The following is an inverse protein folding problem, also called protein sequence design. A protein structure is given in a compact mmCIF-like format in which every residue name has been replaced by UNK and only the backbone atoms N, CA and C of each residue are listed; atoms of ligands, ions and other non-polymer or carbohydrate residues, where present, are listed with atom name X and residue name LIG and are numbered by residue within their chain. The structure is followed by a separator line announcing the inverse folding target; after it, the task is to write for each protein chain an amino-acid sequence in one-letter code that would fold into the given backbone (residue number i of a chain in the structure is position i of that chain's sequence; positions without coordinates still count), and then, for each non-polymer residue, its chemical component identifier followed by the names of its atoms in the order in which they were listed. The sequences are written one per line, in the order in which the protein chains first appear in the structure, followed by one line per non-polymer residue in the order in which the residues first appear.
data_IF_894238353436
#
_entry.id   IF_894238353436
#
_cell.length_a   1.000
_cell.length_b   1.000
_cell.length_c   1.000
_cell.angle_alpha   90.00
_cell.angle_beta   90.00
_cell.angle_gamma   90.00
#
_symmetry.space_group_name_H-M   'P 1'
#
loop_
_entity.id
_entity.type
_entity.pdbx_description
1 polymer ?
#
# COMPACT_ATOMS: atom_id res chain seq x y z
N UNK A 1 -54.39 24.71 -14.29
CA UNK A 1 -53.44 24.89 -15.72
C UNK A 1 -52.58 23.83 -14.33
N UNK A 2 -52.47 23.07 -14.94
CA UNK A 2 -52.19 21.33 -14.73
C UNK A 2 -50.14 21.14 -14.86
N UNK A 3 -49.47 21.14 -14.37
CA UNK A 3 -47.81 21.06 -14.86
C UNK A 3 -47.50 20.08 -14.37
N UNK A 4 -47.41 18.67 -15.15
CA UNK A 4 -46.58 17.44 -14.88
C UNK A 4 -45.49 17.48 -15.12
N UNK A 5 -44.48 17.04 -13.89
CA UNK A 5 -42.93 16.68 -14.23
C UNK A 5 -42.45 15.27 -14.67
N UNK A 6 -41.68 15.31 -15.76
CA UNK A 6 -41.67 14.12 -16.35
C UNK A 6 -40.66 12.57 -14.95
N UNK A 7 -41.03 11.59 -15.02
CA UNK A 7 -40.60 10.69 -13.77
C UNK A 7 -39.39 10.20 -14.84
N UNK A 8 -37.96 9.49 -14.02
CA UNK A 8 -37.11 9.03 -14.46
C UNK A 8 -37.24 7.49 -14.78
N UNK A 9 -37.38 7.47 -16.28
CA UNK A 9 -37.62 6.07 -16.86
C UNK A 9 -36.18 5.95 -17.92
N UNK A 10 -35.33 6.45 -18.17
CA UNK A 10 -34.53 6.51 -19.61
C UNK A 10 -33.15 6.51 -18.50
N UNK A 11 -32.94 6.51 -17.28
CA UNK A 11 -31.71 5.61 -16.98
C UNK A 11 -30.90 4.31 -17.07
N UNK A 12 -32.10 3.70 -16.49
CA UNK A 12 -32.52 2.60 -16.56
C UNK A 12 -32.13 1.32 -17.59
N UNK A 13 -32.82 1.90 -18.42
CA UNK A 13 -33.10 0.78 -19.59
C UNK A 13 -31.40 0.84 -20.24
N UNK A 14 -30.74 1.74 -20.15
CA UNK A 14 -29.43 2.21 -20.62
C UNK A 14 -28.45 0.81 -19.91
N UNK A 15 -28.02 0.82 -18.43
CA UNK A 15 -27.48 0.36 -17.90
C UNK A 15 -28.02 -1.28 -18.03
N UNK A 16 -29.24 -1.86 -18.16
CA UNK A 16 -29.27 -3.16 -18.72
C UNK A 16 -28.78 -3.57 -20.01
N UNK A 17 -28.95 -2.43 -20.98
CA UNK A 17 -28.45 -3.26 -22.62
C UNK A 17 -27.04 -3.00 -22.42
N UNK A 18 -26.53 -2.12 -21.28
CA UNK A 18 -24.65 -2.54 -21.53
C UNK A 18 -24.54 -3.61 -20.93
N UNK A 19 -24.78 -4.03 -19.70
CA UNK A 19 -24.51 -5.43 -19.11
C UNK A 19 -24.88 -6.75 -19.96
N UNK A 20 -26.24 -7.02 -20.64
CA UNK A 20 -26.40 -8.22 -21.14
C UNK A 20 -25.61 -8.30 -22.78
N UNK A 21 -24.56 -7.42 -22.96
CA UNK A 21 -24.51 -7.33 -24.33
C UNK A 21 -22.90 -8.26 -24.02
N UNK A 22 -22.32 -8.45 -22.90
CA UNK A 22 -21.33 -9.05 -22.24
C UNK A 22 -21.43 -10.32 -21.72
N UNK A 23 -22.81 -10.69 -21.91
CA UNK A 23 -23.21 -12.00 -21.60
C UNK A 23 -23.35 -13.26 -22.30
N UNK A 24 -23.34 -12.80 -23.91
CA UNK A 24 -24.17 -13.72 -24.81
C UNK A 24 -23.05 -13.96 -25.79
N UNK A 25 -21.72 -13.90 -25.83
CA UNK A 25 -21.14 -13.67 -26.83
C UNK A 25 -19.52 -14.51 -26.15
N UNK A 26 -19.41 -15.88 -25.59
CA UNK A 26 -18.88 -16.80 -25.66
C UNK A 26 -18.90 -18.27 -25.73
N UNK A 27 -18.68 -19.15 -27.21
CA UNK A 27 -18.35 -20.41 -26.78
C UNK A 27 -17.05 -21.08 -26.84
N UNK A 28 -16.20 -21.40 -26.04
CA UNK A 28 -15.74 -22.71 -25.88
C UNK A 28 -14.95 -22.83 -24.13
N UNK A 29 -15.79 -24.11 -23.79
CA UNK A 29 -14.72 -24.80 -22.51
C UNK A 29 -14.20 -26.12 -24.02
N UNK A 30 -12.56 -25.74 -23.30
CA UNK A 30 -11.56 -26.95 -23.01
C UNK A 30 -10.75 -26.88 -23.20
N UNK A 31 -10.06 -28.06 -21.88
CA UNK A 31 -8.55 -28.31 -22.56
C UNK A 31 -7.12 -27.06 -22.30
N UNK A 32 -6.93 -27.33 -20.70
CA UNK A 32 -5.53 -27.42 -20.69
C UNK A 32 -5.29 -27.79 -19.10
N UNK A 33 -4.45 -29.05 -19.05
CA UNK A 33 -4.19 -29.48 -17.94
C UNK A 33 -2.52 -29.16 -17.56
N UNK A 34 -2.73 -28.59 -16.38
CA UNK A 34 -1.64 -27.69 -15.85
C UNK A 34 -0.33 -28.87 -14.93
N UNK A 35 0.60 -29.22 -15.37
CA UNK A 35 1.32 -30.26 -14.31
C UNK A 35 1.64 -29.71 -12.82
N UNK A 36 1.20 -30.49 -12.01
CA UNK A 36 1.27 -30.50 -10.98
C UNK A 36 2.85 -30.63 -10.22
N UNK A 37 4.11 -30.24 -10.12
CA UNK A 37 4.53 -30.31 -9.16
C UNK A 37 5.38 -28.69 -9.04
N UNK A 38 5.21 -28.56 -7.45
CA UNK A 38 6.18 -27.83 -6.88
C UNK A 38 5.41 -27.67 -5.52
N UNK A 39 5.67 -28.68 -4.67
CA UNK A 39 5.06 -28.66 -3.08
C UNK A 39 6.73 -28.04 -2.39
N UNK A 40 6.80 -27.27 -1.99
CA UNK A 40 8.04 -27.48 -0.69
C UNK A 40 7.02 -27.93 0.69
N UNK A 41 7.44 -29.20 1.04
CA UNK A 41 6.56 -29.45 2.31
C UNK A 41 7.57 -28.43 3.67
N UNK A 42 6.69 -28.04 4.38
CA UNK A 42 6.87 -27.66 5.69
C UNK A 42 7.36 -29.03 6.54
N UNK A 43 8.44 -29.73 6.56
CA UNK A 43 8.85 -30.64 7.15
C UNK A 43 9.91 -29.70 8.40
N UNK A 44 9.23 -30.07 9.85
CA UNK A 44 10.34 -29.68 10.99
C UNK A 44 11.05 -30.98 11.34
N UNK A 45 12.31 -30.19 11.36
CA UNK A 45 13.70 -30.83 12.33
C UNK A 45 14.84 -30.16 12.72
N UNK A 46 14.98 -29.83 13.50
CA UNK A 46 15.82 -30.71 14.96
C UNK A 46 17.35 -31.30 14.13
N UNK A 47 18.02 -30.38 15.03
CA UNK A 47 19.21 -30.72 15.02
C UNK A 47 20.15 -29.31 15.83
N UNK A 48 21.06 -29.97 16.36
CA UNK A 48 21.73 -28.54 17.38
C UNK A 48 22.99 -28.30 17.02
N UNK A 49 23.25 -27.19 17.48
CA UNK A 49 24.55 -26.75 18.32
C UNK A 49 24.21 -25.78 18.79
N UNK A 50 25.19 -26.12 20.15
CA UNK A 50 25.06 -25.14 21.36
C UNK A 50 25.35 -24.19 21.69
N UNK A 51 24.76 -22.66 22.16
CA UNK A 51 24.91 -21.50 22.37
C UNK A 51 24.15 -21.58 23.60
N UNK A 52 24.95 -20.86 25.01
CA UNK A 52 23.90 -21.18 26.19
C UNK A 52 22.86 -20.16 26.20
N UNK A 53 21.91 -21.24 26.99
CA UNK A 53 20.28 -20.87 27.04
C UNK A 53 19.96 -20.04 28.23
N UNK A 54 19.92 -18.83 27.97
CA UNK A 54 18.92 -18.27 29.47
C UNK A 54 17.91 -19.23 29.42
N UNK A 55 16.94 -19.03 30.63
CA UNK A 55 15.80 -19.73 31.16
C UNK A 55 14.48 -19.19 29.98
N UNK A 56 14.70 -20.64 28.83
CA UNK A 56 13.13 -20.53 28.23
C UNK A 56 12.17 -20.45 29.34
N UNK A 57 11.57 -19.39 28.84
CA UNK A 57 10.00 -19.16 29.61
C UNK A 57 9.06 -20.11 29.15
N UNK A 58 8.18 -20.68 29.34
CA UNK A 58 6.96 -21.97 28.48
C UNK A 58 6.06 -20.97 27.89
N UNK A 59 6.17 -19.65 28.33
CA UNK A 59 4.70 -19.52 27.39
C UNK A 59 5.05 -18.70 26.55
N UNK A 60 3.89 -19.45 25.13
CA UNK A 60 4.22 -18.85 23.90
C UNK A 60 4.52 -17.54 23.51
N UNK A 61 5.31 -17.26 22.76
CA UNK A 61 6.04 -16.00 22.48
C UNK A 61 4.93 -14.77 21.45
N UNK A 62 4.92 -14.34 22.25
CA UNK A 62 3.76 -12.85 22.11
C UNK A 62 3.76 -12.63 20.31
N UNK A 63 3.31 -12.64 19.67
CA UNK A 63 3.80 -12.13 17.97
C UNK A 63 3.72 -10.69 17.73
N UNK A 64 4.02 -9.58 18.96
CA UNK A 64 3.95 -8.45 19.07
C UNK A 64 4.42 -7.78 20.04
N UNK A 65 4.71 -6.54 19.96
CA UNK A 65 5.33 -5.36 21.06
C UNK A 65 6.91 -5.24 20.88
N UNK A 66 7.38 -4.67 21.77
CA UNK A 66 8.94 -4.52 21.88
C UNK A 66 9.56 -5.88 21.53
N UNK A 67 9.66 -6.62 22.71
CA UNK A 67 10.44 -7.97 22.48
C UNK A 67 10.27 -9.08 21.55
N UNK A 68 9.28 -8.85 20.57
CA UNK A 68 9.08 -9.70 19.32
C UNK A 68 10.33 -9.55 18.68
N UNK A 69 11.38 -10.66 18.21
CA UNK A 69 12.75 -10.69 17.57
C UNK A 69 12.68 -10.78 16.04
N UNK A 70 11.78 -11.42 15.62
CA UNK A 70 11.24 -12.13 14.30
C UNK A 70 12.52 -13.40 14.25
N UNK A 71 11.80 -13.61 12.92
CA UNK A 71 12.14 -15.45 12.41
C UNK A 71 12.76 -15.47 11.61
N UNK A 72 13.16 -14.68 10.38
CA UNK A 72 13.00 -14.73 9.41
C UNK A 72 14.54 -14.72 8.92
N UNK A 73 14.85 -15.56 7.52
CA UNK A 73 16.55 -15.72 7.17
C UNK A 73 16.31 -15.09 5.68
N UNK A 74 17.16 -14.38 5.06
CA UNK A 74 18.34 -14.24 6.48
C UNK A 74 18.14 -12.91 7.43
N UNK A 75 18.68 -13.41 8.54
CA UNK A 75 18.55 -12.13 9.68
C UNK A 75 18.39 -11.26 9.81
N UNK A 76 18.83 -10.25 8.58
CA UNK A 76 18.79 -8.71 8.84
C UNK A 76 17.69 -8.36 7.99
N UNK A 77 16.78 -9.40 7.92
CA UNK A 77 15.37 -8.87 7.41
C UNK A 77 14.70 -8.65 8.96
N UNK A 78 14.97 -9.15 9.64
CA UNK A 78 14.47 -9.32 11.45
C UNK A 78 14.30 -7.96 11.78
N UNK A 79 15.53 -6.21 10.82
CA UNK A 79 15.16 -5.30 11.24
C UNK A 79 14.01 -4.45 11.48
N UNK A 80 12.76 -5.35 10.89
CA UNK A 80 11.67 -4.72 10.33
C UNK A 80 10.93 -4.71 11.98
N UNK A 81 11.19 -5.61 12.79
CA UNK A 81 10.75 -5.67 14.29
C UNK A 81 11.18 -4.41 14.95
N UNK A 82 12.17 -3.93 14.83
CA UNK A 82 12.50 -2.46 15.74
C UNK A 82 11.56 -2.05 15.68
N UNK A 83 11.95 -0.61 16.56
CA UNK A 83 10.90 0.73 17.08
C UNK A 83 10.04 1.38 15.70
N UNK A 84 11.02 1.68 14.55
CA UNK A 84 10.38 2.00 13.58
C UNK A 84 10.03 1.14 12.04
N UNK A 85 9.78 -0.55 12.41
CA UNK A 85 9.57 -1.16 11.20
C UNK A 85 10.51 -1.21 10.50
N UNK A 86 11.92 -1.09 10.79
CA UNK A 86 13.24 -0.67 9.83
C UNK A 86 13.18 -0.11 8.92
N UNK A 87 12.18 1.46 9.02
CA UNK A 87 12.40 2.64 8.73
C UNK A 87 13.16 3.44 9.70
N UNK A 88 13.74 5.21 8.92
CA UNK A 88 14.47 5.81 9.70
C UNK A 88 13.15 6.44 10.38
N UNK A 89 12.06 6.49 10.26
CA UNK A 89 10.93 7.37 10.79
C UNK A 89 9.52 6.36 10.59
N UNK A 90 8.58 6.35 11.58
CA UNK A 90 7.41 6.63 11.30
C UNK A 90 6.15 7.79 11.50
N UNK A 91 6.03 8.52 10.60
CA UNK A 91 5.72 9.94 10.53
C UNK A 91 3.88 9.33 10.56
N UNK A 92 2.72 10.17 11.58
CA UNK A 92 1.34 9.97 11.16
C UNK A 92 1.07 11.42 10.73
N UNK A 93 0.42 11.44 9.62
CA UNK A 93 -0.29 12.79 9.37
C UNK A 93 -1.75 13.22 9.79
N UNK A 94 -2.50 13.54 10.56
CA UNK A 94 -3.66 14.26 11.01
C UNK A 94 -3.48 14.99 11.89
N UNK A 95 -4.95 15.71 11.88
CA UNK A 95 -5.43 17.02 12.25
C UNK A 95 -4.98 17.46 13.60
N UNK A 96 -4.01 18.73 14.57
CA UNK A 96 -3.83 18.80 15.56
C UNK A 96 -4.97 18.79 16.37
N UNK A 97 -6.29 18.83 16.12
CA UNK A 97 -6.95 18.84 16.97
C UNK A 97 -7.97 17.33 17.61
N UNK A 98 -7.42 16.46 16.40
CA UNK A 98 -8.06 15.31 16.57
C UNK A 98 -7.38 14.44 17.37
N UNK A 99 -7.47 14.77 18.51
CA UNK A 99 -6.78 14.26 19.81
C UNK A 99 -7.49 12.95 20.15
N UNK A 100 -8.34 12.66 19.72
CA UNK A 100 -8.97 11.38 20.02
C UNK A 100 -8.54 9.81 19.20
N UNK A 101 -7.83 10.28 17.72
CA UNK A 101 -7.16 10.05 16.55
C UNK A 101 -5.31 9.62 16.99
N UNK A 102 -5.27 10.97 18.18
CA UNK A 102 -3.66 10.78 18.23
C UNK A 102 -3.39 9.68 19.50
N UNK A 103 -4.34 10.03 20.52
CA UNK A 103 -4.37 9.13 21.65
C UNK A 103 -4.72 7.70 21.33
N UNK A 104 -5.28 7.05 20.13
CA UNK A 104 -5.38 6.17 19.91
C UNK A 104 -4.31 5.26 19.02
N UNK A 105 -4.24 5.91 18.44
CA UNK A 105 -2.79 5.49 17.42
C UNK A 105 -1.46 5.53 18.78
N UNK A 106 -1.09 6.68 19.17
CA UNK A 106 -0.41 6.48 20.05
C UNK A 106 -0.09 5.10 21.09
N UNK A 107 -1.53 5.04 21.44
CA UNK A 107 -1.74 3.55 22.34
C UNK A 107 -1.75 2.52 21.76
N UNK A 108 -1.96 2.39 20.15
CA UNK A 108 -2.47 1.33 19.36
C UNK A 108 -0.90 0.71 19.19
N UNK A 109 0.30 1.59 18.56
CA UNK A 109 1.68 1.82 18.39
C UNK A 109 2.30 1.25 19.23
N UNK A 110 2.45 2.11 20.34
CA UNK A 110 2.93 1.40 21.73
C UNK A 110 2.67 -0.02 22.10
N UNK A 111 1.30 -0.52 22.26
CA UNK A 111 1.15 -1.79 22.40
C UNK A 111 1.74 -2.80 21.33
N UNK A 112 1.72 -2.53 20.06
CA UNK A 112 2.06 -3.28 19.09
C UNK A 112 4.28 -3.31 18.94
N UNK A 113 4.43 -2.42 19.33
CA UNK A 113 5.95 -2.26 19.36
C UNK A 113 6.53 -1.37 18.69
N UNK A 114 5.78 -0.40 18.34
CA UNK A 114 6.75 0.78 17.21
C UNK A 114 6.45 2.20 17.81
N UNK A 115 7.28 3.22 17.26
CA UNK A 115 7.27 4.83 17.93
C UNK A 115 6.90 5.05 16.74
N UNK A 116 5.52 6.43 16.66
CA UNK A 116 5.56 7.38 15.62
C UNK A 116 5.39 8.32 15.84
N UNK A 117 5.47 9.62 15.14
CA UNK A 117 6.09 10.81 15.04
C UNK A 117 4.78 11.63 14.42
N UNK A 118 4.49 12.59 15.10
CA UNK A 118 3.18 13.39 14.12
C UNK A 118 3.42 14.51 13.17
N UNK A 119 2.89 14.70 12.27
CA UNK A 119 3.29 15.60 11.16
C UNK A 119 1.58 16.44 11.17
N UNK A 120 1.36 17.42 11.50
CA UNK A 120 0.29 17.89 12.05
C UNK A 120 -0.06 18.37 10.29
N UNK A 121 -1.34 17.58 9.99
CA UNK A 121 -2.21 18.00 8.75
C UNK A 121 -2.54 19.63 8.97
N UNK A 122 -3.00 19.76 7.18
CA UNK A 122 -3.39 21.34 6.98
C UNK A 122 -4.86 21.40 6.79
N UNK A 123 -5.41 22.46 6.70
CA UNK A 123 -6.43 22.82 6.41
C UNK A 123 -6.53 23.46 5.21
N UNK A 124 -7.59 23.07 4.42
CA UNK A 124 -7.14 23.57 2.57
C UNK A 124 -7.44 24.95 3.06
N UNK A 125 -8.43 25.65 3.60
CA UNK A 125 -8.54 26.71 3.98
C UNK A 125 -7.57 28.03 4.30
N UNK A 126 -6.22 27.02 4.77
CA UNK A 126 -5.21 27.95 5.29
C UNK A 126 -4.02 28.05 4.54
N UNK A 127 -4.31 27.62 3.32
CA UNK A 127 -3.60 27.56 2.30
C UNK A 127 -3.53 28.99 1.31
N UNK A 128 -2.21 29.48 1.31
CA UNK A 128 -2.60 30.73 -0.04
C UNK A 128 -2.50 30.28 -0.77
N UNK A 129 -3.63 31.18 -1.99
CA UNK A 129 -3.37 30.46 -3.23
C UNK A 129 -1.97 30.75 -3.84
N UNK A 130 -0.98 31.50 -3.36
CA UNK A 130 0.25 31.64 -3.70
C UNK A 130 1.01 30.10 -3.94
N UNK A 131 0.39 29.33 -2.87
CA UNK A 131 1.20 27.87 -2.64
C UNK A 131 0.70 27.03 -2.71
N UNK A 132 -0.60 27.18 -3.75
CA UNK A 132 -1.54 26.51 -4.35
C UNK A 132 -0.31 25.77 -5.67
N UNK A 133 -0.15 24.24 -6.06
CA UNK A 133 0.36 23.87 -7.06
C UNK A 133 0.44 24.48 -8.36
N UNK A 134 1.05 24.59 -9.20
CA UNK A 134 0.59 25.27 -10.89
C UNK A 134 -0.24 24.27 -11.25
N UNK A 135 -1.37 24.70 -12.42
CA UNK A 135 -2.29 23.88 -13.15
C UNK A 135 -3.25 23.22 -12.08
N UNK A 136 -3.43 23.52 -10.81
CA UNK A 136 -4.58 23.17 -10.29
C UNK A 136 -5.62 24.39 -9.92
N UNK A 137 -6.99 23.86 -10.38
CA UNK A 137 -8.25 24.60 -10.24
C UNK A 137 -8.32 24.05 -8.36
N UNK A 138 -8.42 24.71 -7.60
CA UNK A 138 -8.91 24.86 -6.37
C UNK A 138 -10.35 24.36 -5.96
N UNK A 139 -10.98 25.01 -6.58
CA UNK A 139 -12.61 24.73 -6.66
C UNK A 139 -12.84 23.31 -6.76
N UNK A 140 -11.86 22.56 -8.14
CA UNK A 140 -12.02 21.18 -8.27
C UNK A 140 -11.65 20.58 -7.70
N UNK A 141 -10.48 20.86 -6.72
CA UNK A 141 -9.66 20.23 -5.81
C UNK A 141 -10.18 19.84 -5.05
N UNK A 142 -11.06 20.82 -4.14
CA UNK A 142 -11.69 21.23 -2.96
C UNK A 142 -10.61 21.33 -1.99
N UNK A 143 -11.33 22.14 -1.00
CA UNK A 143 -10.23 22.33 0.19
C UNK A 143 -9.30 21.13 1.31
N UNK A 144 -10.32 20.18 1.38
CA UNK A 144 -10.21 18.88 1.97
C UNK A 144 -8.89 17.95 1.37
N UNK A 145 -8.97 17.80 0.05
CA UNK A 145 -7.98 17.17 -1.10
C UNK A 145 -6.92 18.40 -0.91
N UNK A 146 -6.60 19.38 -0.65
CA UNK A 146 -5.56 20.41 -0.86
C UNK A 146 -4.70 20.32 0.69
N UNK A 147 -5.60 20.32 1.63
CA UNK A 147 -5.33 20.02 3.31
C UNK A 147 -4.57 18.43 3.28
N UNK A 148 -5.28 17.57 2.55
CA UNK A 148 -3.95 16.63 2.66
C UNK A 148 -3.17 16.10 1.76
N UNK A 149 -2.93 16.51 0.57
CA UNK A 149 -1.86 17.33 -0.27
C UNK A 149 -0.75 17.88 0.20
N UNK A 150 -0.96 18.93 1.14
CA UNK A 150 0.15 19.85 2.06
C UNK A 150 0.63 18.98 3.73
N UNK A 151 -0.18 17.98 4.03
CA UNK A 151 0.15 17.28 5.10
C UNK A 151 0.72 16.47 5.09
N UNK A 152 0.55 15.94 3.87
CA UNK A 152 1.40 14.59 3.20
C UNK A 152 2.58 15.07 2.93
N UNK A 153 2.67 16.52 2.04
CA UNK A 153 3.69 16.54 1.26
C UNK A 153 4.56 17.49 2.31
N UNK A 154 4.37 18.00 3.63
CA UNK A 154 5.07 18.22 4.85
C UNK A 154 5.89 16.91 5.16
N UNK A 155 5.50 15.98 5.61
CA UNK A 155 5.84 14.48 6.25
C UNK A 155 6.81 14.34 4.92
N UNK A 156 6.99 14.20 3.74
CA UNK A 156 7.61 13.74 2.81
C UNK A 156 9.07 15.24 2.55
N UNK A 157 8.40 16.12 2.40
CA UNK A 157 9.49 17.16 3.60
C UNK A 157 10.80 16.63 3.95
N UNK A 158 10.09 16.55 5.24
CA UNK A 158 10.70 16.12 6.44
C UNK A 158 11.64 14.93 6.09
N UNK A 159 11.26 14.30 5.54
CA UNK A 159 12.45 12.72 4.71
C UNK A 159 13.52 13.12 4.22
N UNK A 160 13.23 14.60 3.46
CA UNK A 160 14.72 15.24 2.54
C UNK A 160 15.47 16.07 3.25
N UNK A 161 14.32 16.97 4.36
CA UNK A 161 15.07 17.89 5.27
C UNK A 161 16.21 17.13 6.34
N UNK A 162 15.60 16.01 6.55
CA UNK A 162 15.96 15.35 8.12
C UNK A 162 17.20 14.25 7.75
N UNK A 163 17.51 14.35 6.09
CA UNK A 163 18.51 13.42 4.88
C UNK A 163 17.92 11.86 5.94
N UNK A 164 16.69 11.34 6.28
CA UNK A 164 16.70 10.44 6.42
C UNK A 164 16.76 9.23 5.05
N UNK A 165 17.41 7.47 5.49
CA UNK A 165 17.32 7.21 4.44
C UNK A 165 15.65 6.89 3.66
N UNK A 166 14.67 6.58 4.74
CA UNK A 166 13.31 6.25 4.47
C UNK A 166 12.12 6.58 5.86
N UNK A 167 11.36 6.81 5.11
CA UNK A 167 9.95 6.60 6.55
C UNK A 167 8.73 5.81 5.68
N UNK A 168 7.97 5.38 6.74
CA UNK A 168 6.70 5.29 6.89
C UNK A 168 5.68 6.19 7.28
N UNK A 169 4.42 6.56 6.03
CA UNK A 169 4.15 7.33 6.46
C UNK A 169 2.50 6.72 6.24
N UNK A 170 1.36 7.29 7.58
CA UNK A 170 0.11 6.76 7.40
C UNK A 170 -0.77 7.92 7.65
N UNK A 171 -2.17 7.51 7.28
CA UNK A 171 -2.80 8.56 8.31
C UNK A 171 -3.35 8.17 9.22
N UNK A 172 -4.24 9.30 9.54
CA UNK A 172 -4.50 9.29 11.43
C UNK A 172 -5.88 8.38 11.90
N UNK A 173 -6.78 7.75 10.86
CA UNK A 173 -7.72 6.85 11.03
C UNK A 173 -7.07 5.16 10.83
N UNK A 174 -5.75 5.00 10.50
CA UNK A 174 -5.35 3.87 10.19
C UNK A 174 -5.20 2.62 11.45
N UNK A 175 -5.30 1.69 11.19
CA UNK A 175 -4.90 0.07 11.97
C UNK A 175 -4.60 -1.10 11.03
N UNK A 176 -4.13 -2.10 11.92
CA UNK A 176 -2.89 -3.50 11.15
C UNK A 176 -3.71 -4.34 12.26
N UNK A 177 -2.93 -5.35 11.90
CA UNK A 177 -3.22 -6.79 12.28
C UNK A 177 -2.26 -6.34 13.93
N UNK A 178 -2.45 -7.32 15.08
CA UNK A 178 -1.51 -6.80 15.63
C UNK A 178 -0.49 -7.97 15.67
N UNK A 179 0.05 -8.64 14.85
CA UNK A 179 1.07 -9.49 14.29
C UNK A 179 1.67 -8.52 12.99
N UNK A 180 1.50 -7.52 13.00
CA UNK A 180 2.41 -6.37 11.81
C UNK A 180 3.42 -6.81 12.02
N UNK A 181 4.51 -6.60 12.77
CA UNK A 181 5.99 -7.41 12.65
C UNK A 181 6.41 -8.99 11.88
N UNK A 182 5.72 -9.72 12.19
CA UNK A 182 6.04 -10.99 11.27
C UNK A 182 5.18 -10.69 10.08
N UNK A 183 4.50 -9.97 9.84
CA UNK A 183 3.54 -9.41 8.22
C UNK A 183 4.88 -8.70 7.83
N UNK A 184 5.67 -7.71 8.35
CA UNK A 184 6.46 -7.18 7.59
C UNK A 184 7.83 -8.09 7.41
N UNK A 185 8.35 -9.04 8.02
CA UNK A 185 8.81 -9.83 7.68
C UNK A 185 9.07 -10.55 6.18
N UNK A 186 7.66 -10.82 6.17
CA UNK A 186 7.11 -11.69 4.63
C UNK A 186 7.13 -10.65 3.97
N UNK A 187 6.87 -9.34 4.00
CA UNK A 187 6.74 -8.55 3.07
C UNK A 187 8.27 -7.54 2.73
N UNK A 188 9.48 -8.01 3.56
CA UNK A 188 10.19 -7.39 3.46
C UNK A 188 11.53 -8.72 2.56
N UNK A 189 11.02 -9.57 2.72
CA UNK A 189 11.60 -10.95 2.01
C UNK A 189 11.00 -10.77 0.53
N UNK A 190 10.02 -10.63 0.22
CA UNK A 190 8.78 -10.21 -0.76
C UNK A 190 9.65 -9.02 -1.52
N UNK A 191 9.75 -8.39 -0.82
CA UNK A 191 10.40 -6.66 -1.66
C UNK A 191 11.59 -7.14 -2.18
N UNK A 192 12.54 -7.82 -1.44
CA UNK A 192 14.12 -7.91 -2.10
C UNK A 192 13.60 -8.62 -3.25
N UNK A 193 12.74 -9.89 -3.24
CA UNK A 193 12.72 -10.85 -4.03
C UNK A 193 12.16 -10.66 -5.05
N UNK A 194 11.07 -9.27 -5.37
CA UNK A 194 10.88 -9.02 -6.88
C UNK A 194 11.76 -7.79 -7.23
N UNK A 195 12.40 -7.11 -6.32
CA UNK A 195 13.25 -6.63 -6.71
C UNK A 195 14.86 -6.73 -7.61
N UNK A 196 15.04 -8.04 -7.01
CA UNK A 196 16.26 -8.85 -7.55
C UNK A 196 16.15 -9.23 -8.93
N UNK A 197 14.36 -9.99 -9.13
CA UNK A 197 14.00 -10.74 -10.40
C UNK A 197 13.37 -9.59 -11.54
N UNK A 198 13.33 -8.78 -10.89
CA UNK A 198 13.41 -7.12 -12.08
C UNK A 198 14.44 -6.84 -12.87
N UNK A 199 14.45 -6.84 -14.24
CA UNK A 199 15.22 -6.24 -15.37
C UNK A 199 15.80 -4.80 -14.98
N UNK A 200 16.92 -5.35 -14.81
CA UNK A 200 18.04 -3.42 -14.81
C UNK A 200 17.23 -2.49 -15.69
N UNK A 201 17.16 -2.97 -16.79
CA UNK A 201 16.26 -1.86 -17.67
C UNK A 201 15.28 -1.27 -17.07
N UNK A 202 14.35 -1.80 -16.27
CA UNK A 202 12.95 -1.49 -16.21
C UNK A 202 13.16 -0.55 -14.76
N UNK A 203 13.93 -1.54 -13.46
CA UNK A 203 14.48 -1.52 -12.12
C UNK A 203 15.84 -1.62 -12.48
N UNK A 204 16.63 0.25 -12.68
CA UNK A 204 18.10 0.03 -12.67
C UNK A 204 18.49 -0.28 -11.17
N UNK A 205 19.11 -0.79 -10.99
CA UNK A 205 19.63 -0.90 -9.48
C UNK A 205 20.97 -0.23 -9.39
N UNK A 206 21.61 -0.28 -10.10
CA UNK A 206 23.34 0.08 -10.53
C UNK A 206 24.30 -1.23 -10.22
N UNK A 207 23.32 -2.11 -9.67
CA UNK A 207 24.12 -3.45 -9.64
C UNK A 207 25.19 -3.66 -10.83
N UNK A 208 26.27 -4.18 -10.72
CA UNK A 208 27.02 -4.25 -12.10
C UNK A 208 26.47 -5.82 -12.67
N UNK A 209 26.12 -5.50 -13.82
CA UNK A 209 24.99 -6.85 -14.63
C UNK A 209 25.90 -7.99 -14.86
N UNK A 210 26.74 -8.15 -14.31
CA UNK A 210 27.88 -9.26 -14.07
C UNK A 210 28.97 -9.54 -12.72
N UNK A 211 27.85 -10.25 -11.82
CA UNK A 211 28.98 -11.07 -10.66
C UNK A 211 29.88 -9.97 -10.05
N UNK A 212 30.33 -8.38 -9.96
CA UNK A 212 31.52 -8.48 -9.65
C UNK A 212 30.47 -7.65 -8.40
N UNK A 213 30.47 -7.60 -7.67
CA UNK A 213 30.16 -6.70 -6.42
C UNK A 213 31.06 -5.54 -5.99
N UNK A 214 30.85 -4.16 -6.05
CA UNK A 214 31.72 -3.23 -5.52
C UNK A 214 30.70 -2.15 -5.20
N UNK A 215 29.61 -1.86 -4.58
CA UNK A 215 29.02 -1.00 -3.36
C UNK A 215 27.64 -1.99 -2.85
N UNK A 216 28.15 -3.24 -1.63
CA UNK A 216 27.49 -3.29 -0.72
C UNK A 216 28.50 -3.11 0.12
N UNK A 217 27.50 -2.89 1.28
CA UNK A 217 27.85 -2.93 3.23
C UNK A 217 29.20 -3.71 2.81
N UNK A 218 29.90 -3.70 3.65
CA UNK A 218 31.16 -5.11 3.96
C UNK A 218 30.22 -6.62 4.19
N UNK A 219 29.20 -6.63 4.80
CA UNK A 219 28.61 -7.88 4.88
C UNK A 219 27.78 -8.20 3.49
N UNK A 220 27.63 -7.46 2.43
CA UNK A 220 26.40 -7.83 1.42
C UNK A 220 25.49 -7.74 1.84
N UNK A 221 24.78 -7.12 2.98
CA UNK A 221 23.78 -6.79 3.69
C UNK A 221 23.21 -5.58 2.97
N UNK A 222 22.15 -5.48 2.71
CA UNK A 222 21.12 -3.77 2.15
C UNK A 222 21.14 -3.21 3.04
N UNK A 223 20.80 -1.99 3.27
CA UNK A 223 20.79 -1.02 4.53
C UNK A 223 19.65 -1.03 4.88
N UNK A 224 18.16 -1.18 3.89
CA UNK A 224 17.11 -0.83 4.65
C UNK A 224 16.47 -2.83 4.61
N UNK A 225 15.71 -3.20 5.60
CA UNK A 225 15.19 -4.70 5.31
C UNK A 225 14.22 -4.77 4.62
N UNK A 226 13.81 -4.03 3.47
CA UNK A 226 13.09 -4.15 2.32
C UNK A 226 13.86 -4.18 1.27
N UNK A 227 14.98 -3.96 1.42
CA UNK A 227 15.90 -3.82 -0.21
C UNK A 227 16.18 -2.47 -0.36
N UNK A 228 17.07 -1.75 -1.09
CA UNK A 228 17.48 -0.56 -0.86
C UNK A 228 17.13 -0.06 -2.44
N UNK A 229 16.56 -0.37 -2.99
CA UNK A 229 15.83 -0.04 -4.52
C UNK A 229 14.24 0.69 -4.69
N UNK A 230 14.04 0.35 -4.11
CA UNK A 230 12.52 0.89 -4.05
C UNK A 230 12.49 2.47 -3.82
N UNK A 231 11.48 2.74 -4.43
CA UNK A 231 11.12 4.84 -3.68
C UNK A 231 10.01 4.48 -3.04
N UNK A 232 8.67 4.08 -3.55
CA UNK A 232 7.27 3.81 -2.90
C UNK A 232 7.66 2.61 -2.57
N UNK A 233 6.70 2.03 -1.24
CA UNK A 233 6.60 1.15 -0.85
C UNK A 233 5.22 1.25 -0.51
N UNK A 234 3.97 0.83 -1.26
CA UNK A 234 2.67 0.81 -0.49
C UNK A 234 2.16 -0.20 0.73
N UNK A 235 1.90 -0.28 1.29
CA UNK A 235 1.59 -1.01 2.77
C UNK A 235 -0.01 -0.82 2.94
N UNK A 236 -0.89 0.13 2.33
CA UNK A 236 -1.84 0.36 3.38
C UNK A 236 -2.73 1.06 2.09
N UNK A 237 -3.88 0.58 1.39
CA UNK A 237 -4.33 1.26 0.60
C UNK A 237 -5.79 0.61 0.23
N UNK A 238 -6.84 0.98 -0.43
CA UNK A 238 -8.26 0.67 -0.48
C UNK A 238 -8.15 -0.59 -1.48
N UNK A 239 -7.45 -0.84 -2.42
CA UNK A 239 -7.17 -1.67 -3.75
C UNK A 239 -6.60 -1.44 -4.78
N UNK A 240 -5.78 -1.95 -5.30
CA UNK A 240 -5.30 -1.38 -7.44
C UNK A 240 -5.81 -3.27 -7.82
N UNK A 241 -5.36 -3.03 -9.30
CA UNK A 241 -5.22 -4.15 -10.37
C UNK A 241 -3.85 -4.19 -9.97
N UNK A 242 -3.68 -5.43 -10.54
CA UNK A 242 -2.15 -6.03 -10.77
C UNK A 242 -1.47 -5.24 -12.33
N UNK A 243 -0.73 -4.77 -12.35
CA UNK A 243 0.15 -3.99 -13.66
C UNK A 243 -0.62 -4.09 -15.06
N UNK A 244 0.06 -6.03 -14.83
CA UNK A 244 -0.14 -6.48 -16.18
C UNK A 244 -1.42 -6.73 -16.76
N UNK A 245 -2.62 -6.43 -15.33
CA UNK A 245 -4.36 -6.24 -16.19
C UNK A 245 -4.66 -4.64 -16.30
N UNK A 246 -4.25 -3.81 -16.37
CA UNK A 246 -4.41 -2.45 -16.89
C UNK A 246 -4.96 -2.45 -17.89
N UNK A 247 -5.33 -1.68 -18.56
CA UNK A 247 -6.04 -1.43 -19.36
C UNK A 247 -5.52 -1.03 -21.23
N UNK A 248 -4.21 -0.39 -20.27
CA UNK A 248 -3.02 -0.33 -21.54
C UNK A 248 -2.30 -1.78 -21.67
N UNK A 249 -2.04 -2.53 -20.85
CA UNK A 249 -1.07 -3.23 -20.79
C UNK A 249 -1.73 -5.15 -20.85
N UNK A 250 -3.05 -4.92 -20.66
CA UNK A 250 -4.13 -6.43 -20.74
C UNK A 250 -4.03 -6.68 -22.58
N UNK A 251 -3.90 -6.38 -23.17
CA UNK A 251 -3.62 -6.77 -24.46
C UNK A 251 -2.32 -6.66 -25.00
N UNK A 252 -1.53 -6.87 -24.51
CA UNK A 252 0.30 -6.72 -24.72
C UNK A 252 0.32 -8.54 -24.95
N UNK A 253 1.24 -8.81 -25.61
CA UNK A 253 1.59 -10.65 -25.88
C UNK A 253 1.98 -10.91 -24.58
N UNK A 254 1.61 -11.95 -24.44
CA UNK A 254 2.48 -13.00 -23.28
C UNK A 254 3.68 -12.65 -22.73
N UNK A 255 4.75 -12.79 -24.23
CA UNK A 255 5.90 -13.15 -24.42
C UNK A 255 6.71 -11.58 -24.00
N UNK A 256 5.21 -10.30 -24.34
CA UNK A 256 6.52 -9.29 -24.23
C UNK A 256 7.01 -9.03 -22.49
N UNK A 257 8.52 -8.11 -23.04
CA UNK A 257 9.26 -8.23 -21.94
C UNK A 257 8.97 -7.62 -20.52
N UNK A 258 7.99 -6.24 -20.94
CA UNK A 258 7.27 -5.34 -20.16
C UNK A 258 6.67 -6.32 -19.25
N UNK A 259 5.41 -6.86 -20.15
CA UNK A 259 4.24 -7.63 -19.37
C UNK A 259 4.61 -8.78 -18.83
N UNK A 260 5.84 -9.40 -18.99
CA UNK A 260 6.69 -10.42 -18.23
C UNK A 260 7.52 -9.99 -17.25
N UNK A 261 7.66 -8.67 -16.43
CA UNK A 261 8.22 -8.10 -15.91
C UNK A 261 7.57 -7.21 -14.96
N UNK A 262 6.12 -6.75 -15.28
CA UNK A 262 4.70 -6.69 -14.79
C UNK A 262 4.35 -7.54 -13.75
N UNK A 263 4.16 -8.86 -14.30
CA UNK A 263 3.41 -9.73 -13.61
C UNK A 263 4.15 -10.20 -12.71
N UNK A 264 5.84 -10.07 -12.01
CA UNK A 264 6.49 -10.43 -11.64
C UNK A 264 6.09 -10.20 -9.91
N UNK A 265 5.86 -11.15 -9.11
CA UNK A 265 5.09 -11.10 -7.55
C UNK A 265 5.83 -12.08 -6.96
N UNK A 266 5.92 -11.85 -5.24
CA UNK A 266 5.92 -12.76 -4.22
C UNK A 266 5.08 -12.53 -4.17
N UNK A 267 4.64 -14.37 -3.77
CA UNK A 267 3.37 -15.17 -3.85
C UNK A 267 3.37 -15.42 -1.95
N UNK A 268 2.51 -14.92 -0.85
CA UNK A 268 2.39 -15.20 0.57
C UNK A 268 1.21 -16.46 0.61
N UNK A 269 1.33 -17.72 0.55
CA UNK A 269 0.33 -18.87 0.60
C UNK A 269 0.06 -19.08 2.00
N UNK A 270 -1.14 -19.03 2.74
CA UNK A 270 -1.63 -19.65 3.73
C UNK A 270 -1.34 -18.77 4.67
N UNK A 271 -1.78 -17.07 4.37
CA UNK A 271 -1.58 -16.19 5.44
C UNK A 271 -2.67 -15.95 6.19
N UNK A 272 -1.97 -16.16 7.78
CA UNK A 272 -3.27 -16.38 8.74
C UNK A 272 -4.05 -15.04 9.24
N UNK A 273 -3.25 -13.95 8.45
CA UNK A 273 -3.36 -12.60 8.81
C UNK A 273 -4.51 -11.70 7.55
N UNK A 274 -4.32 -12.57 6.47
CA UNK A 274 -5.39 -12.63 5.60
C UNK A 274 -6.87 -12.81 6.05
N UNK A 275 -7.75 -12.38 5.79
CA UNK A 275 -9.20 -12.82 5.72
C UNK A 275 -9.96 -13.75 5.35
N UNK A 276 -10.63 -14.48 5.68
CA UNK A 276 -11.63 -15.56 4.59
C UNK A 276 -11.95 -14.40 3.81
N UNK A 277 -12.44 -15.68 2.61
CA UNK A 277 -12.38 -14.98 0.69
C UNK A 277 -14.06 -14.25 1.00
N UNK A 278 -15.02 -14.72 2.17
CA UNK A 278 -16.55 -13.76 2.35
C UNK A 278 -15.93 -12.55 3.01
N UNK A 279 -14.79 -12.50 3.18
CA UNK A 279 -14.91 -11.04 4.04
C UNK A 279 -12.78 -10.31 3.51
N UNK A 280 -12.39 -10.79 2.56
CA UNK A 280 -11.07 -9.96 2.06
C UNK A 280 -11.92 -9.41 1.21
N UNK A 281 -11.66 -8.03 1.10
CA UNK A 281 -11.75 -7.05 -0.24
C UNK A 281 -11.13 -6.80 -1.30
N UNK A 282 -11.16 -6.10 -2.00
CA UNK A 282 -10.23 -5.06 -3.09
C UNK A 282 -10.64 -5.34 -4.05
N UNK A 283 -9.90 -4.84 -5.19
CA UNK A 283 -9.90 -4.53 -6.74
C UNK A 283 -9.68 -6.45 -7.59
N UNK A 284 -9.23 -6.75 -7.16
CA UNK A 284 -8.20 -8.08 -7.66
C UNK A 284 -9.20 -9.23 -7.30
N UNK A 285 -9.55 -9.96 -8.09
CA UNK A 285 -10.55 -11.55 -7.50
C UNK A 285 -9.65 -12.54 -6.83
N UNK A 286 -10.07 -11.92 -5.68
CA UNK A 286 -9.40 -13.04 -4.73
C UNK A 286 -9.67 -14.28 -4.96
N UNK A 287 -10.83 -14.58 -5.34
CA UNK A 287 -11.51 -15.94 -5.78
C UNK A 287 -10.71 -17.10 -6.77
N UNK A 288 -9.91 -16.11 -7.71
CA UNK A 288 -8.77 -16.52 -8.53
C UNK A 288 -7.16 -17.55 -8.05
N UNK A 289 -7.62 -17.21 -6.56
CA UNK A 289 -6.12 -17.69 -6.09
C UNK A 289 -6.88 -18.61 -4.74
N UNK A 290 -5.56 -18.95 -4.33
CA UNK A 290 -5.52 -20.29 -3.06
C UNK A 290 -6.26 -19.11 -2.10
N UNK A 291 -7.75 -19.39 -1.27
CA UNK A 291 -8.09 -18.51 -0.30
C UNK A 291 -6.38 -18.64 0.80
N UNK A 292 -6.56 -17.58 1.76
CA UNK A 292 -5.62 -16.61 2.59
C UNK A 292 -3.96 -16.18 1.85
N UNK A 293 -4.02 -15.88 0.69
CA UNK A 293 -3.10 -14.99 -0.27
C UNK A 293 -2.93 -14.05 0.24
N UNK A 294 -1.60 -13.55 -0.06
CA UNK A 294 -0.91 -11.93 -0.20
C UNK A 294 0.17 -12.30 -0.90
N UNK A 295 0.13 -10.94 -1.96
CA UNK A 295 1.38 -10.30 -2.96
C UNK A 295 2.02 -9.17 -2.17
N UNK A 296 3.71 -9.58 -2.76
CA UNK A 296 3.78 -7.95 -2.86
C UNK A 296 4.58 -7.71 -4.55
N UNK A 297 4.68 -6.73 -5.08
CA UNK A 297 4.56 -6.85 -6.48
C UNK A 297 4.80 -5.36 -6.89
N UNK A 298 5.31 -5.27 -8.22
CA UNK A 298 4.86 -3.95 -8.69
C UNK A 298 3.92 -3.26 -8.78
N UNK A 299 3.79 -2.31 -8.39
CA UNK A 299 2.56 -1.15 -8.26
C UNK A 299 1.85 -1.11 -9.49
N UNK A 300 0.57 -0.86 -9.67
CA UNK A 300 -0.08 -0.09 -10.70
C UNK A 300 -0.66 1.16 -10.71
N UNK A 301 -1.54 1.14 -9.81
CA UNK A 301 -2.21 2.74 -9.20
C UNK A 301 -3.24 2.25 -8.50
N UNK A 302 -2.58 2.04 -6.68
CA UNK A 302 -3.21 1.83 -5.54
C UNK A 302 -4.39 3.20 -5.27
N UNK A 303 -5.21 2.83 -5.03
CA UNK A 303 -5.95 4.04 -4.96
C UNK A 303 -6.22 3.87 -3.00
N UNK A 304 -6.11 5.45 -2.36
CA UNK A 304 -6.03 5.51 -0.86
C UNK A 304 -4.40 5.60 -0.93
N UNK A 305 -3.78 6.00 0.38
CA UNK A 305 -2.68 6.47 1.07
C UNK A 305 -2.15 5.96 2.15
N UNK A 306 -3.83 5.08 2.75
CA UNK A 306 -3.33 4.87 4.16
C UNK A 306 -2.42 4.43 5.14
N UNK A 307 -1.44 3.89 4.55
CA UNK A 307 -0.17 3.55 4.71
C UNK A 307 1.47 3.37 3.29
N UNK A 308 2.10 4.14 3.47
CA UNK A 308 2.99 4.25 2.40
C UNK A 308 4.60 4.34 3.02
N UNK A 309 5.30 3.60 2.56
CA UNK A 309 7.03 4.26 2.93
C UNK A 309 7.62 4.95 1.71
N UNK A 310 8.53 5.89 1.93
CA UNK A 310 9.18 6.27 0.80
C UNK A 310 10.97 6.40 1.36
N UNK A 311 11.41 6.10 0.51
CA UNK A 311 12.70 6.12 0.40
C UNK A 311 13.36 8.01 0.05
N UNK A 312 14.67 8.16 0.64
CA UNK A 312 15.28 9.66 0.31
C UNK A 312 14.92 10.13 -1.05
N UNK A 313 15.45 9.10 -2.01
CA UNK A 313 15.62 9.62 -3.45
C UNK A 313 13.76 9.20 -4.10
N UNK A 314 12.95 8.45 -3.30
CA UNK A 314 11.61 8.79 -3.37
C UNK A 314 11.08 10.09 -2.87
N UNK A 315 11.51 9.98 -1.95
CA UNK A 315 10.62 11.42 -1.06
C UNK A 315 11.22 12.98 -2.20
N UNK A 316 12.53 12.92 -3.22
CA UNK A 316 12.90 13.44 -3.87
C UNK A 316 11.76 13.29 -5.05
N UNK A 317 11.57 12.83 -5.50
CA UNK A 317 10.51 12.33 -7.07
C UNK A 317 9.78 12.70 -6.64
N UNK A 318 8.95 12.06 -5.40
CA UNK A 318 7.67 13.14 -5.00
C UNK A 318 7.34 14.22 -5.10
N UNK A 319 8.31 15.29 -4.18
CA UNK A 319 8.69 16.58 -3.68
C UNK A 319 8.36 17.25 -5.22
N UNK A 320 9.31 17.03 -6.17
CA UNK A 320 9.30 17.10 -7.65
C UNK A 320 8.10 17.15 -8.18
N UNK A 321 7.13 15.64 -8.27
CA UNK A 321 6.13 15.25 -8.83
C UNK A 321 5.01 16.20 -9.00
N UNK A 322 4.91 15.94 -7.72
CA UNK A 322 3.56 16.26 -6.57
C UNK A 322 3.47 17.68 -6.11
N UNK A 323 4.47 18.54 -6.71
CA UNK A 323 4.66 19.56 -5.88
C UNK A 323 5.37 21.51 -7.07
N UNK A 324 6.87 20.82 -7.02
CA UNK A 324 7.61 21.44 -8.37
C UNK A 324 6.86 21.41 -9.56
N UNK A 325 6.96 20.43 -10.25
CA UNK A 325 6.11 20.15 -11.73
C UNK A 325 4.81 20.41 -11.71
N UNK A 326 4.54 19.59 -11.23
CA UNK A 326 2.22 19.53 -10.51
C UNK A 326 1.93 19.04 -9.74
N UNK A 327 0.37 19.18 -9.89
CA UNK A 327 -0.35 18.53 -8.68
C UNK A 327 -1.52 17.90 -10.15
N UNK A 328 -1.76 16.93 -10.10
CA UNK A 328 -2.95 16.04 -10.77
C UNK A 328 -3.53 15.32 -10.13
N UNK A 329 -4.90 16.15 -9.19
CA UNK A 329 -5.99 16.06 -8.81
C UNK A 329 -5.45 15.54 -7.05
N UNK A 330 -6.45 15.05 -6.39
CA UNK A 330 -6.09 14.43 -5.11
C UNK A 330 -4.68 14.10 -4.79
N UNK A 331 -3.79 13.77 -3.14
CA UNK A 331 -2.65 13.55 -3.48
C UNK A 331 -2.55 11.76 -3.50
N UNK A 332 -3.69 10.77 -3.14
CA UNK A 332 -3.65 9.75 -3.52
C UNK A 332 -3.25 9.33 -4.36
N UNK A 333 -4.22 9.84 -5.49
CA UNK A 333 -4.67 9.81 -6.95
C UNK A 333 -3.39 10.14 -7.59
N UNK A 334 -2.48 11.05 -7.04
CA UNK A 334 -1.33 11.83 -7.66
C UNK A 334 0.06 10.84 -7.75
N UNK A 335 -0.43 10.60 -6.11
CA UNK A 335 1.24 9.18 -5.96
C UNK A 335 0.92 8.03 -7.22
N UNK A 336 -0.41 7.50 -7.33
CA UNK A 336 -0.90 6.09 -7.91
C UNK A 336 -0.25 6.84 -9.24
N UNK A 337 -0.59 8.05 -9.74
CA UNK A 337 -0.31 8.22 -11.14
C UNK A 337 1.11 8.65 -11.19
N UNK A 338 1.74 8.84 -10.12
CA UNK A 338 3.34 9.04 -10.64
C UNK A 338 4.24 7.52 -10.73
N UNK A 339 3.43 6.49 -10.14
CA UNK A 339 3.94 5.05 -10.17
C UNK A 339 3.40 4.61 -11.09
N UNK A 340 1.93 4.64 -11.75
CA UNK A 340 1.33 4.21 -13.13
C UNK A 340 1.69 4.55 -14.36
N UNK A 341 2.67 6.02 -14.09
CA UNK A 341 3.43 6.29 -15.24
C UNK A 341 4.82 5.83 -15.51
N UNK A 342 5.59 5.26 -14.35
CA UNK A 342 7.11 4.78 -14.39
C UNK A 342 6.56 3.19 -14.99
N UNK A 343 5.60 2.77 -14.65
CA UNK A 343 4.99 0.87 -14.94
C UNK A 343 4.99 1.24 -16.17
N UNK A 344 3.71 2.12 -16.93
CA UNK A 344 3.29 1.83 -18.44
C UNK A 344 4.25 2.04 -19.03
N UNK A 345 5.18 2.89 -18.99
CA UNK A 345 6.79 3.01 -20.09
C UNK A 345 7.06 1.28 -20.45
N UNK A 346 7.04 0.46 -19.57
CA UNK A 346 7.93 -0.75 -19.90
C UNK A 346 8.23 -1.74 -20.83
N UNK A 347 7.23 -1.77 -21.66
CA UNK A 347 6.82 -2.37 -23.04
C UNK A 347 7.65 -1.55 -23.96
N UNK A 348 7.17 -0.29 -24.51
CA UNK A 348 7.74 0.51 -25.24
C UNK A 348 9.38 0.72 -24.54
N UNK A 349 9.61 0.68 -23.56
CA UNK A 349 10.92 1.21 -23.20
C UNK A 349 11.83 -0.39 -23.70
N UNK A 350 10.91 -1.27 -23.40
CA UNK A 350 11.55 -2.98 -23.94
C UNK A 350 12.48 -2.80 -25.28
N UNK A 351 11.17 -2.12 -26.43
CA UNK A 351 11.30 -1.69 -27.26
C UNK A 351 12.46 -0.64 -28.07
N UNK A 352 12.43 0.10 -27.03
CA UNK A 352 13.71 0.95 -27.58
C UNK A 352 15.06 0.24 -27.25
N UNK A 353 14.96 0.02 -26.27
CA UNK A 353 16.36 -0.88 -25.72
C UNK A 353 16.88 -1.91 -26.91
N UNK A 354 15.60 -2.80 -27.43
CA UNK A 354 16.28 -3.34 -28.63
C UNK A 354 16.63 -3.11 -29.77
N UNK A 355 16.44 -1.51 -29.71
CA UNK A 355 16.66 -0.74 -31.08
C UNK A 355 18.11 0.24 -30.88
N UNK A 356 18.87 -0.29 -29.74
CA UNK A 356 19.83 0.38 -29.01
C UNK A 356 20.02 1.68 -28.02
N UNK A 357 18.13 2.23 -27.73
CA UNK A 357 18.07 2.95 -27.05
C UNK A 357 17.45 2.51 -25.63
N UNK A 358 18.08 2.25 -24.91
CA UNK A 358 18.01 1.29 -23.48
C UNK A 358 17.50 2.65 -22.39
N UNK A 359 18.23 3.58 -22.43
CA UNK A 359 17.77 4.88 -21.76
C UNK A 359 16.70 5.95 -22.18
N UNK A 360 16.23 5.68 -23.52
CA UNK A 360 14.98 6.69 -24.41
C UNK A 360 15.92 7.84 -24.15
N UNK A 361 17.44 7.92 -24.89
CA UNK A 361 18.04 9.33 -24.57
C UNK A 361 17.08 10.29 -25.90
N UNK A 362 16.71 9.72 -26.23
CA UNK A 362 15.58 10.99 -27.42
C UNK A 362 14.25 11.22 -27.04
N UNK A 363 13.96 10.65 -25.46
CA UNK A 363 12.49 10.84 -24.76
C UNK A 363 11.40 10.71 -25.78
N UNK A 364 11.66 9.74 -26.28
CA UNK A 364 10.40 9.57 -27.36
C UNK A 364 9.14 9.04 -26.28
N UNK A 365 9.36 8.78 -25.18
CA UNK A 365 8.27 8.18 -24.10
C UNK A 365 7.78 8.91 -23.64
N UNK A 366 7.99 10.18 -23.63
CA UNK A 366 7.42 11.14 -22.97
C UNK A 366 7.69 11.27 -21.33
N UNK A 367 6.58 11.31 -20.49
CA UNK A 367 6.69 11.50 -19.33
C UNK A 367 6.47 9.95 -18.80
N UNK A 368 7.45 9.56 -18.10
CA UNK A 368 7.89 8.01 -17.18
C UNK A 368 8.01 8.46 -15.89
N UNK A 369 6.95 9.00 -15.06
CA UNK A 369 7.10 9.12 -13.97
C UNK A 369 8.11 9.25 -12.69
N UNK A 370 9.37 10.20 -13.47
CA UNK A 370 10.69 9.95 -13.07
C UNK A 370 10.98 8.62 -12.82
N UNK A 371 10.86 7.58 -13.84
CA UNK A 371 10.96 6.17 -13.41
C UNK A 371 10.83 5.57 -11.84
N UNK A 372 10.18 5.99 -11.18
CA UNK A 372 9.41 5.98 -10.04
C UNK A 372 9.74 4.07 -9.96
N UNK A 373 10.09 3.69 -8.70
CA UNK A 373 10.17 2.20 -7.85
C UNK A 373 9.39 1.87 -7.29
N UNK A 374 7.84 1.54 -7.22
CA UNK A 374 6.87 1.27 -6.58
C UNK A 374 6.48 0.35 -6.85
N UNK A 375 6.37 -0.29 -5.12
CA UNK A 375 5.75 -1.38 -4.81
C UNK A 375 4.72 -1.33 -3.89
N UNK A 376 4.18 -2.53 -4.35
CA UNK A 376 3.09 -2.92 -2.96
C UNK A 376 2.65 -4.13 -2.42
N UNK A 377 1.70 -4.07 -1.72
CA UNK A 377 1.22 -5.18 -0.78
C UNK A 377 -0.52 -5.22 -1.28
N UNK A 378 -0.73 -6.73 -1.39
CA UNK A 378 -2.21 -6.81 -2.08
C UNK A 378 -2.25 -8.38 -1.05
N UNK A 379 -3.43 -8.35 -0.15
CA UNK A 379 -4.44 -7.31 0.38
C UNK A 379 -3.46 -6.55 1.18
N UNK A 380 -3.93 -5.62 1.50
CA UNK A 380 -3.13 -4.30 2.24
C UNK A 380 -2.54 -4.88 4.02
N UNK A 381 -1.52 -4.12 4.36
CA UNK A 381 -1.62 -4.40 6.02
C UNK A 381 -2.17 -3.82 6.91
N UNK A 382 -2.14 -2.55 6.09
CA UNK A 382 -2.74 -1.01 6.91
C UNK A 382 -4.17 -0.89 6.29
N UNK A 383 -5.39 -0.57 6.89
CA UNK A 383 -6.35 -0.27 6.59
C UNK A 383 -7.34 0.93 7.47
N UNK A 384 -8.18 1.40 6.70
CA UNK A 384 -8.81 2.47 7.07
C UNK A 384 -9.77 2.19 8.52
N UNK A 385 -9.95 2.27 9.62
CA UNK A 385 -10.98 2.01 11.10
C UNK A 385 -11.85 2.45 11.13
N UNK A 386 -12.70 2.30 11.40
CA UNK A 386 -13.86 2.74 11.39
C UNK A 386 -14.31 2.76 12.62
N UNK A 387 -14.25 3.80 13.48
CA UNK A 387 -14.15 3.67 15.33
C UNK A 387 -15.84 3.48 15.29
N UNK A 388 -15.64 3.01 16.41
CA UNK A 388 -17.50 3.31 17.44
C UNK A 388 -17.45 4.33 17.27
N UNK A 389 -18.93 5.23 17.41
CA UNK A 389 -19.25 6.02 17.69
C UNK A 389 -20.24 6.86 16.55
N UNK A 390 -20.38 8.33 16.96
CA UNK A 390 -20.90 9.06 15.03
C UNK A 390 -19.99 8.96 13.82
N UNK A 391 -20.85 8.72 13.06
CA UNK A 391 -19.87 8.16 11.53
C UNK A 391 -19.18 9.42 10.79
N UNK A 392 -20.51 10.55 11.29
CA UNK A 392 -19.72 11.67 10.54
C UNK A 392 -17.83 12.21 11.24
N UNK A 393 -17.64 11.52 12.12
CA UNK A 393 -16.42 11.76 12.90
C UNK A 393 -15.32 10.77 12.01
N UNK A 394 -15.70 9.73 11.22
CA UNK A 394 -15.07 9.16 10.33
C UNK A 394 -13.61 9.87 9.87
N UNK A 395 -13.63 10.56 8.48
CA UNK A 395 -13.31 11.33 8.06
C UNK A 395 -13.37 12.79 8.01
N UNK A 396 -12.35 13.68 7.79
CA UNK A 396 -12.21 14.95 7.56
C UNK A 396 -12.41 15.20 6.20
N UNK A 397 -11.85 14.35 5.19
CA UNK A 397 -11.78 14.34 3.61
C UNK A 397 -13.08 14.05 2.82
N UNK A 398 -14.16 13.47 3.49
CA UNK A 398 -14.96 13.29 2.58
C UNK A 398 -16.39 14.30 3.34
N UNK A 399 -16.36 15.44 2.85
CA UNK A 399 -17.29 16.09 2.48
C UNK A 399 -18.47 16.01 2.17
N UNK A 400 -19.20 15.42 2.45
CA UNK A 400 -20.57 14.56 2.09
C UNK A 400 -21.15 14.84 0.88
N UNK A 401 -20.36 14.46 -0.35
CA UNK A 401 -21.29 14.96 -1.52
C UNK A 401 -21.47 13.16 -2.56
N UNK A 402 -22.59 12.48 -2.13
CA UNK A 402 -23.03 11.90 -2.94
C UNK A 402 -22.75 10.29 -2.62
N UNK A 403 -22.49 9.94 -1.61
CA UNK A 403 -22.45 8.41 -1.25
C UNK A 403 -22.88 7.98 -0.41
N UNK A 404 -23.39 6.77 0.47
CA UNK A 404 -24.39 6.20 1.36
C UNK A 404 -24.29 6.64 2.91
N UNK A 405 -25.02 7.81 3.31
CA UNK A 405 -24.06 8.68 4.59
C UNK A 405 -24.82 9.96 4.62
N UNK A 406 -25.61 10.46 3.44
CA UNK A 406 -26.67 11.48 3.70
C UNK A 406 -27.26 11.11 4.62
N UNK A 407 -27.26 12.18 6.10
CA UNK A 407 -28.32 12.73 7.07
C UNK A 407 -28.62 13.89 6.30
N UNK A 408 -29.97 14.11 6.41
CA UNK A 408 -30.34 15.68 5.89
C UNK A 408 -30.05 16.36 6.94
N UNK A 409 -29.55 17.28 6.81
CA UNK A 409 -30.04 18.47 8.03
C UNK A 409 -31.43 18.27 9.26
N UNK A 410 -30.96 17.57 10.31
CA UNK A 410 -32.34 17.31 11.33
C UNK A 410 -32.30 15.87 10.94
N UNK A 411 -31.78 15.06 11.06
CA UNK A 411 -31.48 13.27 11.22
C UNK A 411 -31.17 13.26 12.60
N UNK A 412 -31.49 12.35 13.01
CA UNK A 412 -30.63 12.20 14.42
C UNK A 412 -28.96 11.21 14.04
N UNK A 413 -28.04 11.33 14.59
CA UNK A 413 -26.59 11.20 14.13
C UNK A 413 -26.56 9.46 14.48
N UNK A 414 -26.58 8.90 13.04
CA UNK A 414 -26.01 7.41 13.16
C UNK A 414 -24.62 7.07 13.68
N UNK A 415 -25.21 6.13 14.58
CA UNK A 415 -24.11 5.44 15.59
C UNK A 415 -23.76 4.20 15.35
N UNK A 416 -22.37 3.85 15.21
CA UNK A 416 -21.74 2.92 14.80
C UNK A 416 -21.18 2.36 16.49
N UNK A 417 -22.20 1.18 16.83
CA UNK A 417 -22.08 0.43 18.13
C UNK A 417 -20.98 -0.31 18.36
N UNK A 418 -19.76 -1.02 16.87
CA UNK A 418 -18.85 -1.74 17.48
C UNK A 418 -18.03 -1.03 15.53
N UNK A 419 -16.68 -0.88 16.37
CA UNK A 419 -15.49 -0.48 15.30
C UNK A 419 -15.55 -1.32 14.49
N UNK A 420 -15.08 -1.32 13.07
CA UNK A 420 -13.95 -2.25 12.27
C UNK A 420 -12.94 -1.69 11.20
N UNK A 421 -12.00 -2.53 10.78
CA UNK A 421 -11.10 -2.62 10.42
C UNK A 421 -11.58 -3.36 8.80
N UNK A 422 -11.88 -3.40 7.87
CA UNK A 422 -12.23 -4.10 6.73
C UNK A 422 -10.77 -4.39 6.21
N UNK A 423 -10.38 -5.98 5.59
CA UNK A 423 -9.18 -6.17 5.71
C UNK A 423 -8.04 -6.91 6.32
N UNK A 424 -8.70 -6.62 7.95
CA UNK A 424 -7.83 -6.87 9.40
C UNK A 424 -8.32 -8.08 9.65
N UNK A 425 -7.65 -9.00 10.35
CA UNK A 425 -8.26 -9.92 11.15
C UNK A 425 -8.31 -9.52 12.71
N UNK A 426 -7.02 -9.36 13.03
CA UNK A 426 -7.15 -9.00 14.58
C UNK A 426 -6.97 -7.58 14.64
N UNK A 427 -7.71 -6.70 14.66
CA UNK A 427 -7.24 -5.36 14.58
C UNK A 427 -6.80 -4.91 15.96
N UNK A 428 -5.62 -4.35 15.63
CA UNK A 428 -5.03 -3.37 16.92
C UNK A 428 -5.77 -2.86 17.52
N UNK A 429 -6.89 -2.01 17.17
CA UNK A 429 -7.45 -1.13 18.19
C UNK A 429 -9.00 -1.74 18.85
N UNK A 430 -9.59 -2.52 17.83
CA UNK A 430 -10.79 -4.07 18.61
C UNK A 430 -9.31 -4.33 19.63
N UNK A 431 -8.61 -4.61 19.66
CA UNK A 431 -7.90 -5.93 20.58
C UNK A 431 -7.10 -5.00 22.18
N UNK A 432 -6.95 -3.43 22.10
CA UNK A 432 -6.57 -2.79 22.85
C UNK A 432 -6.83 -3.15 24.49
N UNK A 433 -7.42 -3.52 24.59
CA UNK A 433 -8.14 -4.06 26.13
C UNK A 433 -7.10 -5.78 26.31
N UNK A 434 -7.25 -6.31 25.23
CA UNK A 434 -6.88 -7.99 25.01
C UNK A 434 -5.32 -7.80 25.54
N UNK A 435 -4.35 -6.68 24.46
CA UNK A 435 -3.20 -6.56 24.75
C UNK A 435 -2.68 -6.02 25.66
N UNK A 436 -3.85 -5.36 26.88
CA UNK A 436 -3.40 -4.20 28.07
C UNK A 436 -3.29 -5.50 29.28
N UNK A 437 -4.49 -6.38 28.83
CA UNK A 437 -4.93 -7.68 29.96
C UNK A 437 -4.11 -8.68 29.58
N UNK A 438 -3.28 -8.68 28.63
CA UNK A 438 -2.44 -10.10 27.94
C UNK A 438 -3.65 -11.22 27.85
N UNK A 439 -4.89 -10.97 27.66
CA UNK A 439 -6.21 -11.85 26.95
C UNK A 439 -5.73 -12.41 25.69
N UNK A 440 -6.90 -13.48 25.18
CA UNK A 440 -6.80 -13.76 23.54
C UNK A 440 -7.07 -12.94 23.22
N UNK A 441 -6.43 -13.12 21.62
CA UNK A 441 -7.19 -11.67 20.79
C UNK A 441 -8.15 -12.04 20.32
N UNK A 442 -9.14 -11.26 19.85
CA UNK A 442 -10.54 -11.37 19.28
C UNK A 442 -10.17 -11.21 17.73
N UNK A 443 -11.21 -12.16 16.43
CA UNK A 443 -11.05 -11.67 15.66
C UNK A 443 -12.59 -10.91 15.16
N UNK A 444 -12.05 -9.90 14.24
CA UNK A 444 -13.51 -9.20 14.08
C UNK A 444 -14.95 -10.08 13.47
N UNK A 445 -14.20 -11.18 12.41
CA UNK A 445 -14.88 -11.68 11.90
C UNK A 445 -15.29 -13.21 12.49
#
# INVERSE_FOLDING_TARGET
MITVRPRPVIGILIAFLILTSFYLLHPNRDALRVPSSFSAPFSAFGGSSAAKSSPKSNAPEKPYGREYAGHSTPQDINRVTNSTLGFSKVFVVGLPERTDKRDAITLTAALTGFDVEWVDGVRGEEIPDKAVPFGIDRHLLMETNLGSWRGHMNAIRRVVEENLDSALIMEDDMDWDVRLKPQLELVAAGARAVISNLPDLYFPTGRPSSSSSSQSSPSGEPVSPYGDDWDVLWLGHCGEPFPEELPENKDLPSDDPGKVAMARKYTILNDATVPPLDHVTGIIDFGRHPERTRWVHVTAAPICTFAYAVSQRGAEKILYDLSVDRLSGPFDNALAWLCRRAVGGWSRLAALAAQGDPLDRERQLGDRGLDAKCLSVTPPLFFHHKAKGNIRGDSDIQTVGGGEGQEEEGEAPVIREKGSTENIVWSARLNILNMLYGTGMETQW
#
